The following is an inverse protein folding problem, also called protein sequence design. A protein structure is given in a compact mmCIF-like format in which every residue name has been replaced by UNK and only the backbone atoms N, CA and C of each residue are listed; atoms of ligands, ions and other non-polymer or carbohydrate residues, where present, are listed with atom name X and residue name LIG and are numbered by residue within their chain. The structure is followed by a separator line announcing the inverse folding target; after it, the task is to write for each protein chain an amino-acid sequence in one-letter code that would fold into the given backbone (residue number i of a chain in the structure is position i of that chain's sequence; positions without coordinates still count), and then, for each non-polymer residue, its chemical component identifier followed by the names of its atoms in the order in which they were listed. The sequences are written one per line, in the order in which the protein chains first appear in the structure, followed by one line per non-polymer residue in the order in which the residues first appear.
data_IF_843116373996
#
_entry.id   IF_843116373996
#
_cell.length_a   1.000
_cell.length_b   1.000
_cell.length_c   1.000
_cell.angle_alpha   90.00
_cell.angle_beta   90.00
_cell.angle_gamma   90.00
#
_symmetry.space_group_name_H-M   'P 1'
#
loop_
_entity.id
_entity.type
_entity.pdbx_description
1 polymer ?
#
# COMPACT_ATOMS: atom_id res chain seq x y z
N UNK A 1 14.28 -1.58 14.42
CA UNK A 1 12.69 -1.81 14.02
C UNK A 1 13.26 -2.32 12.51
N UNK A 2 12.70 -3.39 12.23
CA UNK A 2 13.02 -3.84 10.86
C UNK A 2 11.36 -3.74 10.05
N UNK A 3 11.73 -3.11 8.44
CA UNK A 3 10.61 -3.15 7.49
C UNK A 3 9.78 -4.80 7.24
N UNK A 4 8.67 -4.76 7.34
CA UNK A 4 8.30 -6.22 7.28
C UNK A 4 7.72 -6.03 5.56
N UNK A 5 7.21 -6.47 4.56
CA UNK A 5 6.76 -6.74 3.33
C UNK A 5 5.50 -5.73 3.59
N UNK A 6 5.44 -4.43 2.27
CA UNK A 6 4.75 -3.54 2.00
C UNK A 6 3.11 -4.67 1.10
N UNK A 7 2.39 -4.70 2.06
CA UNK A 7 1.25 -5.34 2.06
C UNK A 7 -0.22 -3.86 1.32
N UNK A 8 0.32 -2.93 1.68
CA UNK A 8 -0.14 -1.66 1.19
C UNK A 8 0.12 -1.00 -0.38
N UNK A 9 0.25 -2.03 -1.23
CA UNK A 9 0.70 -1.30 -2.63
C UNK A 9 -0.38 -1.87 -3.24
N UNK A 10 -1.00 -0.81 -3.47
CA UNK A 10 -2.63 -1.05 -4.35
C UNK A 10 -2.92 0.04 -5.50
N UNK A 11 -2.86 -0.70 -7.06
CA UNK A 11 -2.49 0.34 -8.04
C UNK A 11 -3.66 -0.02 -8.61
N UNK A 12 -4.81 0.90 -9.40
CA UNK A 12 -5.77 1.17 -9.85
C UNK A 12 -5.22 1.44 -11.51
N UNK A 13 -5.69 0.72 -12.52
CA UNK A 13 -5.54 0.96 -13.82
C UNK A 13 -6.30 1.09 -14.73
N UNK A 14 -6.76 2.54 -15.20
CA UNK A 14 -7.98 2.75 -16.26
C UNK A 14 -7.95 2.81 -17.89
N UNK A 15 -8.45 1.78 -18.49
CA UNK A 15 -7.98 1.07 -19.92
C UNK A 15 -6.77 1.03 -19.94
N UNK A 16 -5.72 0.60 -19.02
CA UNK A 16 -4.24 0.02 -19.32
C UNK A 16 -3.65 1.49 -18.39
N UNK A 17 -4.05 2.46 -18.47
CA UNK A 17 -3.14 3.91 -18.04
C UNK A 17 -2.97 3.77 -16.09
N UNK A 18 -1.91 3.57 -15.54
CA UNK A 18 -1.85 3.54 -14.54
C UNK A 18 -1.89 4.29 -13.51
N UNK A 19 -2.72 4.22 -12.45
CA UNK A 19 -2.85 5.52 -11.57
C UNK A 19 -1.50 5.84 -10.65
N UNK A 20 -1.36 7.66 -10.85
CA UNK A 20 0.09 7.70 -9.75
C UNK A 20 -0.03 9.15 -9.60
N UNK A 21 0.73 9.23 -8.45
CA UNK A 21 0.02 10.93 -8.43
C UNK A 21 1.12 11.74 -9.01
N UNK A 22 2.04 11.23 -9.52
CA UNK A 22 3.22 11.64 -10.29
C UNK A 22 3.04 11.64 -11.56
N UNK A 23 2.08 11.16 -12.05
CA UNK A 23 1.69 11.13 -13.69
C UNK A 23 0.90 11.78 -14.02
N UNK A 24 0.08 11.92 -13.47
CA UNK A 24 -1.59 12.91 -13.53
C UNK A 24 -1.78 13.84 -12.61
N UNK A 25 -2.57 14.36 -12.79
CA UNK A 25 -3.29 15.91 -12.76
C UNK A 25 -4.26 15.49 -11.49
N UNK A 26 -3.57 15.85 -9.96
CA UNK A 26 -4.28 15.75 -8.45
C UNK A 26 -5.11 17.02 -8.63
N UNK A 27 -6.03 17.70 -8.78
CA UNK A 27 -6.95 18.71 -9.06
C UNK A 27 -7.60 18.88 -7.53
N UNK A 28 -7.74 17.95 -6.85
CA UNK A 28 -8.20 18.18 -5.39
C UNK A 28 -7.20 16.85 -4.21
N UNK A 29 -6.97 17.28 -3.35
CA UNK A 29 -6.70 16.63 -2.42
C UNK A 29 -6.51 17.01 -1.16
N UNK A 30 -6.81 15.96 -0.22
CA UNK A 30 -7.37 16.03 1.53
C UNK A 30 -6.56 14.44 2.02
N UNK A 31 -5.72 14.87 3.53
CA UNK A 31 -5.26 14.08 4.81
C UNK A 31 -5.59 14.12 5.71
N UNK A 32 -6.59 13.26 6.14
CA UNK A 32 -6.70 13.27 7.32
C UNK A 32 -6.32 12.25 8.37
N UNK A 33 -5.74 12.54 9.19
CA UNK A 33 -5.31 11.74 10.68
C UNK A 33 -6.43 11.55 11.83
N UNK A 34 -7.16 10.75 11.56
CA UNK A 34 -7.97 10.38 12.83
C UNK A 34 -7.31 9.84 14.22
N UNK A 35 -6.39 10.32 15.20
CA UNK A 35 -6.12 9.92 16.14
C UNK A 35 -6.35 9.00 17.06
N UNK A 36 -7.70 9.42 16.93
CA UNK A 36 -8.74 9.03 18.26
C UNK A 36 -9.33 7.61 17.71
N UNK A 37 -9.74 7.57 16.80
CA UNK A 37 -10.58 6.51 16.00
C UNK A 37 -9.08 5.38 15.48
N UNK A 38 -7.74 5.93 15.23
CA UNK A 38 -6.26 5.33 14.64
C UNK A 38 -7.06 5.04 13.05
N UNK A 39 -7.52 5.66 12.18
CA UNK A 39 -8.02 5.95 11.18
C UNK A 39 -6.90 6.79 10.59
N UNK A 40 -6.97 6.77 9.13
CA UNK A 40 -6.30 8.00 7.94
C UNK A 40 -7.41 7.90 7.00
N UNK A 41 -7.67 9.18 6.36
CA UNK A 41 -7.99 8.87 5.19
C UNK A 41 -7.74 10.03 4.10
N UNK A 42 -7.85 9.28 2.96
CA UNK A 42 -7.30 10.42 1.91
C UNK A 42 -8.86 10.27 0.43
N UNK A 43 -8.70 11.71 0.67
CA UNK A 43 -9.66 12.00 -0.91
C UNK A 43 -8.47 13.00 -1.84
N UNK A 44 -8.92 12.32 -3.12
CA UNK A 44 -8.62 13.47 -4.19
C UNK A 44 -9.20 12.49 -5.02
N UNK A 45 -9.05 13.89 -6.33
CA UNK A 45 -9.27 13.47 -7.41
C UNK A 45 -8.37 13.87 -8.62
N UNK A 46 -8.26 12.81 -9.41
CA UNK A 46 -7.19 12.50 -10.29
C UNK A 46 -8.07 13.09 -11.95
N UNK A 47 -7.29 13.24 -12.73
CA UNK A 47 -7.34 13.53 -13.96
C UNK A 47 -6.60 12.58 -15.08
N UNK A 48 -7.28 11.39 -15.99
CA UNK A 48 -6.93 10.91 -16.74
C UNK A 48 -5.61 11.37 -17.39
N UNK A 49 -5.00 11.39 -18.56
CA UNK A 49 -4.76 11.71 -19.71
C UNK A 49 -5.32 12.32 -20.95
N UNK A 50 -7.02 11.93 -20.71
CA UNK A 50 -7.66 11.85 -21.47
C UNK A 50 -8.87 12.70 -21.32
N UNK A 51 -8.42 13.44 -19.98
CA UNK A 51 -9.36 14.18 -19.13
C UNK A 51 -10.41 13.75 -18.37
N UNK A 52 -10.52 12.80 -18.51
CA UNK A 52 -11.67 12.01 -17.41
C UNK A 52 -10.98 12.60 -16.00
N UNK A 53 -12.73 12.35 -15.36
CA UNK A 53 -12.06 12.57 -13.52
C UNK A 53 -12.44 10.96 -12.66
N UNK A 54 -11.71 11.31 -11.73
CA UNK A 54 -11.75 10.02 -11.01
C UNK A 54 -11.74 10.38 -9.43
N UNK A 55 -12.52 10.05 -8.86
CA UNK A 55 -12.56 10.05 -7.32
C UNK A 55 -11.64 8.89 -6.60
N UNK A 56 -11.07 9.56 -5.98
CA UNK A 56 -10.68 8.28 -4.73
C UNK A 56 -11.01 8.13 -2.97
N UNK A 57 -11.43 7.72 -2.19
CA UNK A 57 -11.29 8.00 -0.91
C UNK A 57 -11.01 6.47 -0.37
N UNK A 58 -9.98 6.88 0.21
CA UNK A 58 -8.86 5.33 1.09
C UNK A 58 -9.12 5.88 2.36
N UNK A 59 -8.99 4.83 3.23
CA UNK A 59 -9.08 4.92 4.16
C UNK A 59 -8.89 3.39 4.73
N UNK A 60 -7.73 4.24 5.92
CA UNK A 60 -6.75 3.28 6.34
C UNK A 60 -6.85 3.20 8.27
N UNK A 61 -7.16 1.70 8.22
CA UNK A 61 -7.32 1.43 9.87
C UNK A 61 -5.88 0.24 10.37
N UNK A 62 -5.42 0.84 11.66
CA UNK A 62 -4.25 -0.17 12.27
C UNK A 62 -5.19 -0.37 13.49
N UNK A 63 -5.98 -1.95 13.66
CA UNK A 63 -6.66 -2.47 14.92
C UNK A 63 -5.45 -2.32 16.00
N UNK A 64 -6.53 -1.62 17.14
CA UNK A 64 -6.18 -1.67 18.26
C UNK A 64 -6.37 -2.61 19.08
N UNK A 65 -7.60 -3.57 19.00
CA UNK A 65 -8.08 -5.07 19.55
C UNK A 65 -6.85 -6.08 18.69
N UNK A 66 -7.04 -6.02 17.75
CA UNK A 66 -6.18 -7.15 16.69
C UNK A 66 -4.80 -6.56 16.28
N UNK A 67 -3.86 -6.52 16.91
CA UNK A 67 -2.19 -5.70 16.57
C UNK A 67 -2.10 -6.45 14.90
N UNK A 68 -2.44 -7.40 14.73
CA UNK A 68 -1.83 -7.83 13.26
C UNK A 68 -2.75 -7.36 12.44
N UNK A 69 -3.65 -6.96 12.80
CA UNK A 69 -4.61 -6.38 11.82
C UNK A 69 -4.61 -5.12 10.59
N UNK A 70 -4.37 -4.87 9.87
CA UNK A 70 -4.66 -3.74 9.10
C UNK A 70 -5.34 -4.04 7.66
N UNK A 71 -6.49 -2.75 7.97
CA UNK A 71 -7.08 -2.76 6.86
C UNK A 71 -6.94 -1.50 5.83
N UNK A 72 -7.78 -1.54 4.63
CA UNK A 72 -7.34 -0.79 2.99
C UNK A 72 -8.81 -0.84 2.95
N UNK A 73 -10.01 0.47 3.29
CA UNK A 73 -11.15 0.47 1.91
C UNK A 73 -10.95 1.46 1.19
N UNK A 74 -10.99 1.09 0.15
CA UNK A 74 -10.43 1.81 -1.32
C UNK A 74 -11.49 1.93 -2.37
N UNK A 75 -12.51 3.03 -1.70
CA UNK A 75 -13.40 3.09 -2.78
C UNK A 75 -12.76 4.25 -4.06
N UNK A 76 -13.66 4.14 -5.74
CA UNK A 76 -13.19 4.34 -6.40
C UNK A 76 -14.56 4.96 -7.52
N UNK A 77 -14.59 6.12 -7.85
CA UNK A 77 -15.86 6.72 -8.16
C UNK A 77 -15.17 7.59 -9.61
N UNK A 78 -15.92 7.17 -10.34
CA UNK A 78 -16.01 7.84 -12.10
C UNK A 78 -17.66 8.22 -12.48
N UNK A 79 -17.77 9.42 -13.00
CA UNK A 79 -19.18 10.07 -13.94
C UNK A 79 -18.87 9.66 -15.44
N UNK A 80 -18.08 9.55 -15.66
CA UNK A 80 -17.33 10.04 -16.89
C UNK A 80 -16.18 9.30 -17.71
N UNK A 81 -15.57 8.26 -16.70
CA UNK A 81 -14.74 7.36 -16.87
C UNK A 81 -16.04 5.75 -17.48
N UNK A 82 -15.88 5.47 -18.98
CA UNK A 82 -16.16 4.12 -19.58
C UNK A 82 -14.97 3.36 -20.40
N UNK A 83 -14.75 2.61 -19.61
CA UNK A 83 -13.51 1.49 -19.71
C UNK A 83 -13.07 0.25 -18.59
N UNK A 84 -12.18 -0.33 -18.74
CA UNK A 84 -11.85 -1.45 -18.18
C UNK A 84 -11.26 -0.55 -16.58
N UNK A 85 -11.67 -1.14 -15.84
CA UNK A 85 -10.97 -0.94 -14.08
C UNK A 85 -10.13 -2.14 -13.64
N UNK A 86 -8.79 -2.17 -14.03
CA UNK A 86 -8.04 -3.42 -13.01
C UNK A 86 -7.47 -3.06 -11.74
N UNK A 87 -7.73 -3.65 -10.49
CA UNK A 87 -7.04 -3.08 -9.41
C UNK A 87 -5.94 -4.01 -9.30
N UNK A 88 -4.90 -3.67 -9.50
CA UNK A 88 -3.76 -4.29 -8.51
C UNK A 88 -3.12 -4.31 -7.26
N UNK A 89 -3.31 -5.62 -6.65
CA UNK A 89 -2.88 -5.72 -5.11
C UNK A 89 -1.37 -6.28 -5.37
N UNK A 90 -0.07 -5.60 -4.30
CA UNK A 90 0.87 -6.25 -4.26
C UNK A 90 1.42 -6.50 -2.82
N UNK A 91 2.48 -7.69 -2.67
CA UNK A 91 2.93 -7.73 -1.32
C UNK A 91 4.57 -7.58 -2.42
N UNK A 92 4.99 -6.46 -1.61
CA UNK A 92 6.35 -6.58 -1.67
C UNK A 92 7.67 -7.16 -0.89
N UNK A 93 8.29 -8.24 -0.93
CA UNK A 93 8.70 -8.68 0.73
C UNK A 93 9.92 -8.30 0.13
N UNK A 94 10.81 -6.91 -0.89
CA UNK A 94 12.22 -7.20 -0.53
C UNK A 94 11.87 -5.32 -0.37
N UNK A 95 12.04 -5.86 0.96
CA UNK A 95 11.65 -3.41 1.47
C UNK A 95 12.85 -3.50 2.36
N UNK A 96 13.46 -2.31 1.86
CA UNK A 96 14.65 -1.93 2.84
C UNK A 96 13.85 -0.70 3.60
N UNK A 97 15.13 -0.88 4.90
CA UNK A 97 15.05 -0.01 5.87
C UNK A 97 14.56 1.74 5.24
N UNK A 98 14.07 2.62 5.46
CA UNK A 98 13.72 4.16 5.66
C UNK A 98 15.73 4.77 6.22
N UNK A 99 16.63 4.94 5.01
CA UNK A 99 17.36 5.81 5.67
C UNK A 99 17.34 7.31 4.71
N UNK A 100 17.83 8.07 5.73
CA UNK A 100 18.35 9.42 5.60
C UNK A 100 20.14 10.25 5.93
N UNK A 101 20.68 10.19 4.96
CA UNK A 101 22.06 10.58 4.87
C UNK A 101 22.08 11.76 5.73
N UNK A 102 21.30 12.80 6.18
CA UNK A 102 21.32 13.82 6.88
C UNK A 102 20.62 13.86 8.41
N UNK A 103 20.36 12.35 8.68
CA UNK A 103 19.50 12.77 10.02
C UNK A 103 20.69 11.15 10.72
N UNK A 104 21.62 12.04 11.79
CA UNK A 104 22.26 11.22 12.03
C UNK A 104 21.79 10.10 13.47
N UNK A 105 21.02 10.30 13.53
CA UNK A 105 19.64 9.10 14.26
C UNK A 105 19.61 7.91 13.61
N UNK A 106 19.32 8.01 12.05
CA UNK A 106 19.18 7.18 10.99
C UNK A 106 20.83 6.38 10.57
N UNK A 107 21.35 6.47 11.62
CA UNK A 107 23.02 5.60 11.35
C UNK A 107 23.18 4.41 10.33
N UNK A 108 23.76 4.16 9.60
CA UNK A 108 23.95 2.81 9.03
C UNK A 108 23.11 3.12 7.20
N UNK A 109 23.15 2.22 6.59
CA UNK A 109 23.11 2.28 5.51
C UNK A 109 21.88 1.70 4.91
N UNK A 110 20.74 1.81 4.15
CA UNK A 110 19.56 1.46 3.62
C UNK A 110 20.06 -0.08 3.29
N UNK A 111 19.57 -1.09 4.51
CA UNK A 111 19.90 -2.31 4.02
C UNK A 111 18.13 -3.58 3.87
N UNK A 112 18.31 -4.29 3.50
CA UNK A 112 17.39 -5.38 3.44
C UNK A 112 17.82 -6.58 4.30
N UNK A 113 16.40 -6.46 5.21
CA UNK A 113 16.55 -7.45 6.12
C UNK A 113 16.43 -8.58 6.74
N UNK A 114 15.38 -8.99 5.69
CA UNK A 114 14.59 -10.09 5.22
C UNK A 114 14.70 -10.48 4.13
N UNK A 115 15.41 -11.96 3.82
CA UNK A 115 14.25 -12.98 2.57
C UNK A 115 13.25 -13.55 2.50
N UNK A 116 12.80 -13.50 1.62
CA UNK A 116 11.64 -14.30 0.85
C UNK A 116 12.12 -15.81 1.48
N UNK A 117 10.98 -16.13 1.90
CA UNK A 117 11.02 -18.51 2.13
C UNK A 117 9.57 -18.46 1.27
N UNK A 118 8.99 -17.86 1.08
CA UNK A 118 7.71 -18.83 0.25
C UNK A 118 6.94 -17.67 -0.21
N UNK A 119 6.04 -18.16 -0.98
CA UNK A 119 4.69 -17.05 -1.42
C UNK A 119 3.64 -18.32 -2.21
N UNK A 120 2.33 -18.10 -1.37
CA UNK A 120 1.32 -18.95 -2.12
C UNK A 120 0.30 -18.20 -2.09
N UNK A 121 -0.87 -18.85 -2.97
CA UNK A 121 -2.23 -18.33 -2.49
C UNK A 121 -3.56 -19.43 -2.19
N UNK A 122 -4.46 -19.38 -1.38
CA UNK A 122 -5.54 -19.71 -0.80
C UNK A 122 -6.42 -18.97 -0.98
N UNK A 123 -7.54 -19.49 -1.61
CA UNK A 123 -8.36 -18.72 -2.65
C UNK A 123 -8.72 -17.40 -2.01
N UNK A 124 -8.96 -16.72 -1.58
CA UNK A 124 -8.97 -15.11 -1.88
C UNK A 124 -7.47 -14.87 -0.95
N UNK A 125 -7.12 -15.23 -0.26
CA UNK A 125 -5.47 -15.00 0.69
C UNK A 125 -4.12 -15.32 -0.06
N UNK A 126 -3.86 -13.93 -0.56
CA UNK A 126 -2.65 -14.35 -0.62
C UNK A 126 -1.63 -13.99 0.12
N UNK A 127 -0.37 -15.40 0.62
CA UNK A 127 0.82 -14.74 1.77
C UNK A 127 2.22 -14.86 1.37
N UNK A 128 2.76 -14.28 2.07
CA UNK A 128 4.40 -13.98 1.78
C UNK A 128 5.10 -14.28 3.08
N UNK A 129 5.72 -15.58 3.38
CA UNK A 129 6.56 -15.60 4.25
C UNK A 129 8.37 -15.64 4.03
N UNK A 130 8.51 -14.44 4.65
CA UNK A 130 10.05 -14.06 5.22
C UNK A 130 10.61 -14.26 6.16
N UNK A 131 11.98 -14.29 6.12
CA UNK A 131 12.78 -14.91 7.49
C UNK A 131 14.14 -13.88 7.57
N UNK A 132 14.52 -13.03 9.14
CA UNK A 132 15.46 -11.97 9.05
C UNK A 132 16.69 -12.81 8.72
N UNK A 133 17.21 -12.36 7.66
CA UNK A 133 18.47 -12.63 7.61
C UNK A 133 19.51 -13.47 8.71
N UNK A 134 20.02 -12.19 9.96
CA UNK A 134 20.33 -12.58 10.77
C UNK A 134 20.37 -13.38 12.16
N UNK A 135 19.10 -13.08 12.47
CA UNK A 135 18.40 -13.76 13.25
C UNK A 135 17.40 -15.05 13.11
N UNK A 136 17.14 -15.26 11.63
CA UNK A 136 15.99 -16.17 11.60
C UNK A 136 14.71 -16.49 11.44
N UNK A 137 14.21 -15.59 12.66
CA UNK A 137 12.87 -15.03 12.89
C UNK A 137 11.59 -15.07 11.44
N UNK A 138 10.83 -16.23 11.47
CA UNK A 138 10.17 -15.85 10.38
C UNK A 138 8.97 -15.33 10.41
N UNK A 139 8.54 -14.26 9.35
CA UNK A 139 7.42 -13.43 9.45
C UNK A 139 6.57 -13.95 8.05
N UNK A 140 5.14 -13.86 8.07
CA UNK A 140 3.90 -14.20 7.50
C UNK A 140 3.27 -13.27 7.08
N UNK A 141 3.04 -12.40 5.96
CA UNK A 141 1.87 -11.49 5.67
C UNK A 141 1.07 -11.89 5.04
N UNK A 142 0.09 -11.73 5.07
CA UNK A 142 -1.63 -12.48 4.48
C UNK A 142 -2.40 -10.80 3.96
N UNK A 143 -2.79 -11.24 2.64
CA UNK A 143 -3.72 -10.62 2.20
C UNK A 143 -4.95 -11.16 2.02
N UNK A 144 -6.03 -10.63 2.08
CA UNK A 144 -7.62 -11.17 1.97
C UNK A 144 -7.93 -9.85 1.13
N UNK A 145 -8.81 -9.87 0.10
CA UNK A 145 -10.16 -9.37 -0.43
C UNK A 145 -11.31 -9.35 -1.09
N UNK A 146 -12.14 -8.50 -0.36
CA UNK A 146 -13.45 -8.56 -0.40
C UNK A 146 -14.20 -7.64 -0.98
#
# INVERSE_FOLDING_TARGET
MLNVADTQTIIPKFSGERFSMFTGAATEYERILDMENGITVRNLKWETKDKRKVEFSITRMTSFAEKSLFTIDYQIRSDDFEGDLCVESLQKGLVKNYFNPHDPRLAGESHIHLKKKDAWVDGECSYLASETIKSGLSVVSAVSHE
#
